data_IF_074946386261
#
_entry.id   IF_074946386261
#
_cell.length_a   1.000
_cell.length_b   1.000
_cell.length_c   1.000
_cell.angle_alpha   90.00
_cell.angle_beta   90.00
_cell.angle_gamma   90.00
#
_symmetry.space_group_name_H-M   'P 1'
#
loop_
_entity.id
_entity.type
_entity.pdbx_description
1 polymer ?
#
# COMPACT_ATOMS: atom_id res chain seq x y z
N UNK A 1 -10.94 -24.38 -10.49
CA UNK A 1 -9.98 -23.91 -9.39
C UNK A 1 -10.47 -24.04 -7.52
N UNK A 2 -10.67 -25.12 -6.79
CA UNK A 2 -10.98 -25.90 -6.22
C UNK A 2 -11.28 -24.91 -5.00
N UNK A 3 -12.24 -24.62 -4.21
CA UNK A 3 -12.60 -23.68 -2.94
C UNK A 3 -10.95 -23.83 -2.08
N UNK A 4 -10.09 -24.35 -1.93
CA UNK A 4 -9.29 -23.77 -1.23
C UNK A 4 -8.03 -23.22 -1.55
N UNK A 5 -7.79 -23.09 -3.05
CA UNK A 5 -6.63 -22.15 -3.78
C UNK A 5 -7.77 -20.27 -4.17
N UNK A 6 -9.09 -20.27 -4.08
CA UNK A 6 -9.40 -19.29 -3.14
C UNK A 6 -9.21 -18.28 -1.97
N UNK A 7 -8.91 -19.57 -0.60
CA UNK A 7 -9.20 -19.42 -0.01
C UNK A 7 -7.56 -18.97 0.62
N UNK A 8 -6.23 -19.45 -0.19
CA UNK A 8 -5.03 -19.05 -0.09
C UNK A 8 -4.52 -18.17 -1.07
N UNK A 9 -5.31 -18.07 -1.79
CA UNK A 9 -5.24 -16.14 -2.48
C UNK A 9 -5.67 -15.42 -1.39
N UNK A 10 -6.65 -15.00 -0.68
CA UNK A 10 -7.08 -14.42 -0.23
C UNK A 10 -5.66 -13.74 1.58
N UNK A 11 -5.54 -15.02 1.90
CA UNK A 11 -4.43 -14.91 3.22
C UNK A 11 -2.95 -14.51 2.14
N UNK A 12 -2.23 -14.97 1.07
CA UNK A 12 -1.65 -14.56 0.53
C UNK A 12 -1.29 -12.52 0.26
N UNK A 13 -2.90 -12.27 -0.40
CA UNK A 13 -2.85 -10.76 -0.39
C UNK A 13 -2.95 -10.25 0.93
N UNK A 14 -3.72 -10.67 2.37
CA UNK A 14 -3.52 -9.65 3.19
C UNK A 14 -2.05 -9.86 3.94
N UNK A 15 -1.19 -11.08 4.04
CA UNK A 15 0.28 -11.19 4.27
C UNK A 15 0.99 -10.05 3.30
N UNK A 16 0.77 -10.23 1.79
CA UNK A 16 1.62 -9.26 1.16
C UNK A 16 1.48 -7.41 1.71
N UNK A 17 -0.26 -7.39 1.76
CA UNK A 17 -0.43 -6.01 2.23
C UNK A 17 -0.16 -5.59 3.32
N UNK A 18 0.21 -6.81 4.04
CA UNK A 18 0.67 -6.28 5.52
C UNK A 18 2.09 -6.17 5.40
N UNK A 19 2.79 -6.77 4.91
CA UNK A 19 4.28 -6.49 4.58
C UNK A 19 4.35 -5.54 3.95
N UNK A 20 3.92 -4.68 3.20
CA UNK A 20 4.05 -3.42 2.56
C UNK A 20 3.86 -2.39 3.25
N UNK A 21 2.61 -2.13 4.33
CA UNK A 21 2.55 -1.52 5.31
C UNK A 21 3.94 -1.21 6.25
N UNK A 22 4.01 -2.22 6.85
CA UNK A 22 5.85 -2.34 7.48
C UNK A 22 6.74 -1.90 6.65
N UNK A 23 6.91 -2.27 5.63
CA UNK A 23 8.26 -1.68 4.82
C UNK A 23 7.67 0.23 4.82
N UNK A 24 6.41 0.55 4.65
CA UNK A 24 6.19 1.77 4.18
C UNK A 24 6.04 2.57 5.38
N UNK A 25 5.96 1.87 6.87
CA UNK A 25 5.98 2.46 7.72
C UNK A 25 7.70 2.83 8.24
N UNK A 26 8.24 1.57 8.25
CA UNK A 26 9.50 1.40 8.08
C UNK A 26 10.23 2.74 7.77
N UNK A 27 10.27 2.99 6.09
CA UNK A 27 10.59 3.68 5.52
C UNK A 27 10.32 5.35 5.82
N UNK A 28 8.94 5.20 6.45
CA UNK A 28 8.83 6.59 6.57
C UNK A 28 9.78 6.92 7.83
N UNK A 29 9.58 6.00 9.14
CA UNK A 29 10.70 6.96 10.28
C UNK A 29 11.81 6.93 9.86
N UNK A 30 12.19 5.99 9.20
CA UNK A 30 13.72 6.00 8.29
C UNK A 30 14.12 7.39 7.67
N UNK A 31 13.16 7.89 6.61
CA UNK A 31 12.97 8.72 6.35
C UNK A 31 12.77 10.43 6.85
N UNK A 32 11.75 10.25 7.74
CA UNK A 32 11.54 11.03 8.42
C UNK A 32 12.93 11.72 9.83
N UNK A 33 13.26 10.32 10.43
CA UNK A 33 14.27 10.78 10.92
C UNK A 33 16.21 11.26 10.59
N UNK A 34 15.77 11.25 9.17
CA UNK A 34 17.01 11.42 8.44
C UNK A 34 16.99 12.56 7.42
N UNK A 35 15.75 13.29 7.03
CA UNK A 35 15.06 14.08 6.38
C UNK A 35 14.84 15.67 7.43
N UNK A 36 14.22 15.49 8.67
CA UNK A 36 13.87 15.96 9.66
C UNK A 36 15.16 16.99 10.30
N UNK A 37 16.82 16.09 10.15
CA UNK A 37 18.39 16.96 10.56
C UNK A 37 18.38 17.93 9.58
N UNK A 38 17.82 17.35 8.29
CA UNK A 38 18.23 18.27 6.95
C UNK A 38 17.54 19.64 6.79
N UNK A 39 18.00 21.16 6.90
CA UNK A 39 16.90 21.97 6.68
C UNK A 39 17.17 22.25 5.41
N UNK A 40 17.99 21.66 4.07
CA UNK A 40 17.76 22.14 2.84
C UNK A 40 16.56 21.56 2.40
N UNK A 41 15.46 20.53 3.06
CA UNK A 41 14.62 19.91 2.50
C UNK A 41 13.24 20.61 2.96
N UNK A 42 12.38 21.03 1.30
CA UNK A 42 11.11 22.27 1.97
C UNK A 42 9.80 21.25 2.84
N UNK A 43 9.58 21.76 3.45
CA UNK A 43 8.66 20.76 4.35
C UNK A 43 7.57 20.56 3.77
N UNK A 44 7.18 21.29 2.47
CA UNK A 44 6.20 20.75 1.38
C UNK A 44 5.90 19.63 1.21
N UNK A 45 7.52 19.00 0.90
CA UNK A 45 7.79 17.65 0.20
C UNK A 45 7.61 16.49 1.54
N UNK A 46 7.84 16.99 2.55
CA UNK A 46 7.78 16.27 3.79
C UNK A 46 6.62 16.16 3.91
N UNK A 47 5.60 17.20 3.95
CA UNK A 47 4.11 16.95 4.44
C UNK A 47 3.63 16.13 3.14
N UNK A 48 4.23 16.00 1.73
CA UNK A 48 3.76 15.41 0.75
C UNK A 48 3.56 14.02 0.84
N UNK A 49 4.85 13.65 1.24
CA UNK A 49 5.60 12.39 1.30
C UNK A 49 4.60 11.84 2.64
N UNK A 50 4.47 12.46 3.60
CA UNK A 50 3.68 11.73 4.72
C UNK A 50 2.27 11.59 4.28
N UNK A 51 1.62 12.62 3.43
CA UNK A 51 -0.08 12.56 3.14
C UNK A 51 -0.03 10.95 2.34
N UNK A 52 1.36 11.14 1.36
CA UNK A 52 1.18 10.10 0.69
C UNK A 52 1.10 8.32 1.28
N UNK A 53 2.37 8.37 2.03
CA UNK A 53 2.03 7.51 2.81
C UNK A 53 1.15 7.17 3.36
N UNK A 54 0.25 8.15 4.31
CA UNK A 54 -0.46 7.68 5.07
C UNK A 54 -1.94 6.89 3.81
N UNK A 55 -2.07 7.86 2.82
CA UNK A 55 -3.36 7.04 1.76
C UNK A 55 -2.83 5.71 1.51
N UNK A 56 -1.47 5.61 0.91
CA UNK A 56 -0.73 4.12 0.57
C UNK A 56 -1.24 3.38 1.58
N UNK A 57 -0.89 3.40 2.76
CA UNK A 57 -1.20 2.51 4.24
C UNK A 57 -2.78 2.40 4.35
N UNK A 58 -3.87 3.51 3.74
CA UNK A 58 -5.14 3.35 4.06
C UNK A 58 -5.93 2.35 2.84
N UNK A 59 -4.94 2.60 1.89
CA UNK A 59 -5.67 1.50 0.29
C UNK A 59 -5.15 -0.20 0.47
N UNK A 60 -3.98 0.18 1.53
CA UNK A 60 -3.32 -1.69 1.72
C UNK A 60 -4.43 -2.29 2.73
N UNK A 61 -4.91 -1.10 4.16
CA UNK A 61 -6.10 -1.92 4.95
C UNK A 61 -7.30 -1.93 3.82
N UNK A 62 -7.41 -1.05 3.32
CA UNK A 62 -8.91 -1.40 2.40
C UNK A 62 -9.13 -2.92 1.77
N UNK A 63 -7.75 -3.39 1.14
CA UNK A 63 -7.51 -4.47 0.60
C UNK A 63 -7.85 -5.80 1.03
N UNK A 64 -6.53 -5.37 2.70
CA UNK A 64 -6.66 -6.06 3.63
C UNK A 64 -8.33 -6.89 4.24
N UNK A 65 -9.07 -5.36 4.46
CA UNK A 65 -10.57 -5.87 5.04
C UNK A 65 -11.40 -6.54 4.08
N UNK A 66 -11.35 -6.00 2.71
CA UNK A 66 -11.61 -7.19 1.45
C UNK A 66 -11.71 -8.22 1.27
N UNK A 67 -10.49 -8.52 1.42
CA UNK A 67 -10.36 -9.92 1.80
C UNK A 67 -10.04 -10.80 3.08
N UNK A 68 -10.03 -10.13 3.96
CA UNK A 68 -10.93 -10.53 5.40
C UNK A 68 -12.25 -11.04 5.15
N UNK A 69 -13.13 -10.01 4.77
CA UNK A 69 -14.90 -9.95 4.36
C UNK A 69 -15.00 -11.64 3.56
N UNK A 70 -14.10 -11.44 2.38
CA UNK A 70 -14.53 -12.55 1.39
C UNK A 70 -13.69 -13.96 2.28
N UNK A 71 -12.76 -14.09 3.29
CA UNK A 71 -12.78 -14.97 4.27
C UNK A 71 -13.87 -15.55 5.17
N UNK A 72 -14.78 -14.68 5.75
CA UNK A 72 -16.08 -15.18 6.51
C UNK A 72 -17.33 -15.12 5.66
N UNK A 73 -17.25 -14.48 4.43
CA UNK A 73 -18.64 -14.25 4.00
C UNK A 73 -18.59 -15.46 2.86
N UNK A 74 -17.27 -15.65 2.63
CA UNK A 74 -16.85 -16.58 1.17
C UNK A 74 -18.24 -16.48 -0.48
N UNK A 75 -18.19 -15.23 -0.67
CA UNK A 75 -19.02 -14.26 -1.33
C UNK A 75 -18.37 -13.81 -2.20
N UNK A 76 -18.32 -13.15 -2.98
CA UNK A 76 -17.94 -12.21 -3.96
C UNK A 76 -16.19 -12.17 -4.48
N UNK A 77 -15.96 -13.41 -4.69
CA UNK A 77 -14.22 -13.57 -4.68
C UNK A 77 -14.35 -12.74 -6.16
N UNK A 78 -14.73 -12.91 -7.07
CA UNK A 78 -13.94 -11.99 -8.29
C UNK A 78 -14.05 -10.97 -8.06
N UNK A 79 -15.26 -10.07 -7.85
CA UNK A 79 -15.22 -8.68 -7.05
C UNK A 79 -13.70 -8.07 -5.99
N UNK A 80 -13.65 -8.80 -5.28
CA UNK A 80 -13.19 -8.93 -3.78
C UNK A 80 -11.21 -9.07 -4.81
N UNK A 81 -11.11 -10.28 -5.68
CA UNK A 81 -10.07 -10.09 -6.61
C UNK A 81 -9.68 -9.11 -7.13
N UNK A 82 -10.51 -8.27 -8.13
CA UNK A 82 -10.24 -7.43 -9.12
C UNK A 82 -10.36 -6.21 -8.44
N UNK A 83 -10.56 -6.04 -7.25
CA UNK A 83 -10.78 -4.44 -6.66
C UNK A 83 -9.09 -4.62 -6.09
N UNK A 84 -8.78 -5.70 -5.47
CA UNK A 84 -7.44 -5.86 -4.82
C UNK A 84 -6.18 -5.97 -5.98
N UNK A 85 -6.23 -6.86 -6.92
CA UNK A 85 -4.99 -6.81 -8.23
C UNK A 85 -5.52 -4.88 -8.34
N UNK A 86 -6.50 -4.27 -8.93
CA UNK A 86 -6.50 -3.00 -9.42
C UNK A 86 -6.15 -1.77 -8.53
N UNK A 87 -5.95 -2.14 -6.86
CA UNK A 87 -5.74 -1.43 -5.81
C UNK A 87 -4.13 -1.52 -6.07
N UNK A 88 -3.51 -2.55 -5.89
CA UNK A 88 -1.98 -3.02 -6.39
C UNK A 88 -1.12 -1.83 -6.88
N UNK A 89 -2.24 -2.41 -8.60
CA UNK A 89 -1.92 -1.48 -9.76
C UNK A 89 -1.51 -0.01 -9.55
N UNK A 90 -2.82 0.22 -8.83
CA UNK A 90 -2.75 1.41 -9.22
C UNK A 90 -1.83 2.67 -7.59
N UNK A 91 -1.26 1.72 -6.71
CA UNK A 91 -0.57 1.98 -5.74
C UNK A 91 1.38 1.67 -6.61
N UNK A 92 0.63 1.16 -7.39
CA UNK A 92 2.21 0.96 -8.31
C UNK A 92 2.54 2.51 -9.29
N UNK A 93 1.31 2.59 -9.75
CA UNK A 93 1.61 3.80 -10.58
C UNK A 93 2.21 5.30 -10.15
N UNK A 94 1.03 5.03 -8.87
CA UNK A 94 1.22 6.72 -7.88
C UNK A 94 3.29 7.21 -7.09
N UNK A 95 3.37 5.56 -7.20
CA UNK A 95 4.98 5.61 -6.73
C UNK A 95 5.92 5.99 -7.74
N UNK A 96 5.90 5.84 -8.66
CA UNK A 96 6.36 5.58 -9.85
C UNK A 96 6.42 7.23 -10.11
N UNK A 97 5.04 7.40 -10.01
CA UNK A 97 5.09 9.34 -10.47
C UNK A 97 5.71 10.07 -9.42
N UNK A 98 5.69 9.42 -8.23
CA UNK A 98 6.36 10.42 -6.78
C UNK A 98 7.92 10.24 -7.35
N UNK A 99 8.42 9.01 -7.29
CA UNK A 99 9.56 8.80 -7.90
C UNK A 99 10.63 9.40 -8.81
N UNK A 100 9.44 9.92 -10.06
CA UNK A 100 9.66 10.80 -10.94
C UNK A 100 9.90 12.57 -10.13
N UNK A 101 8.83 12.62 -9.70
CA UNK A 101 9.20 14.32 -9.09
C UNK A 101 10.65 14.70 -8.01
N UNK A 102 11.35 13.08 -8.05
CA UNK A 102 12.12 13.21 -7.15
C UNK A 102 13.65 13.18 -8.25
N UNK A 103 13.40 13.34 -9.19
CA UNK A 103 14.72 13.29 -10.51
C UNK A 103 14.49 14.56 -10.77
N UNK A 104 15.86 15.20 -10.42
CA UNK A 104 16.31 16.55 -11.02
C UNK A 104 15.97 16.83 -12.78
N UNK A 105 15.10 17.11 -12.99
CA UNK A 105 15.37 17.54 -14.79
C UNK A 105 16.71 18.44 -14.82
#
# INVERSE_FOLDING_TARGET
MEKKGKALFAILMIVFCGVQIVILVANYINSSASIGANPLIPQSLLDYVRNFTIFMAGVYLVIITLNIFYIVKKQYFIPVCSISVAGIFLLRFFIEDISQLFIPN
#
